data_IF_495606256348
#
_entry.id   IF_495606256348
#
_cell.length_a   1.000
_cell.length_b   1.000
_cell.length_c   1.000
_cell.angle_alpha   90.00
_cell.angle_beta   90.00
_cell.angle_gamma   90.00
#
_symmetry.space_group_name_H-M   'P 1'
#
loop_
_entity.id
_entity.type
_entity.pdbx_description
1 polymer ?
#
# COMPACT_ATOMS: atom_id res chain seq x y z
N UNK A 1 -3.21 18.28 43.45
CA UNK A 1 -3.05 16.76 42.86
C UNK A 1 -3.98 17.07 41.68
N UNK A 2 -3.73 17.54 40.56
CA UNK A 2 -4.19 17.32 39.17
C UNK A 2 -3.86 15.59 38.27
N UNK A 3 -4.89 15.29 37.89
CA UNK A 3 -4.53 14.09 37.16
C UNK A 3 -4.79 14.84 35.78
N UNK A 4 -3.26 14.36 34.81
CA UNK A 4 -3.09 15.09 33.70
C UNK A 4 -3.72 13.66 32.83
N UNK A 5 -4.85 14.81 31.80
CA UNK A 5 -5.55 14.49 30.52
C UNK A 5 -4.94 13.17 29.92
N UNK A 6 -5.44 12.40 29.55
CA UNK A 6 -5.47 11.18 28.87
C UNK A 6 -6.21 12.02 27.06
N UNK A 7 -5.83 12.74 26.65
CA UNK A 7 -6.65 12.83 25.21
C UNK A 7 -6.63 11.32 24.36
N UNK A 8 -7.28 10.29 24.19
CA UNK A 8 -6.80 9.39 23.17
C UNK A 8 -7.82 10.25 21.79
N UNK A 9 -6.84 10.55 21.11
CA UNK A 9 -7.29 11.24 19.88
C UNK A 9 -7.16 10.29 19.32
N UNK A 10 -8.21 9.18 18.84
CA UNK A 10 -8.19 8.44 17.69
C UNK A 10 -8.64 8.99 16.68
N UNK A 11 -7.85 9.95 15.64
CA UNK A 11 -8.18 9.89 14.47
C UNK A 11 -8.29 9.33 13.61
N UNK A 12 -9.37 8.76 13.52
CA UNK A 12 -9.38 7.67 11.59
C UNK A 12 -8.85 8.63 10.81
N UNK A 13 -7.54 9.03 11.10
CA UNK A 13 -6.84 9.70 9.64
C UNK A 13 -7.12 9.40 7.93
N UNK A 14 -7.79 10.26 7.50
CA UNK A 14 -8.34 9.71 5.84
C UNK A 14 -6.87 9.29 4.46
N UNK A 15 -6.63 7.96 4.47
CA UNK A 15 -5.85 7.86 3.72
C UNK A 15 -6.27 8.26 2.28
N UNK A 16 -5.25 9.01 1.72
CA UNK A 16 -5.45 9.92 -0.01
C UNK A 16 -5.81 8.34 -1.05
N UNK A 17 -6.55 8.93 -1.69
CA UNK A 17 -6.96 8.06 -2.43
C UNK A 17 -6.83 8.81 -3.81
N UNK A 18 -5.98 8.58 -4.76
CA UNK A 18 -6.09 9.26 -6.31
C UNK A 18 -7.70 9.26 -6.91
N UNK A 19 -7.71 9.99 -7.41
CA UNK A 19 -8.98 10.28 -8.48
C UNK A 19 -8.90 8.90 -9.51
N UNK A 20 -9.81 8.30 -9.28
CA UNK A 20 -10.32 6.93 -9.84
C UNK A 20 -9.39 5.91 -9.75
N UNK A 21 -8.56 5.95 -8.61
CA UNK A 21 -8.02 4.60 -7.86
C UNK A 21 -8.79 4.27 -6.83
N UNK A 22 -8.33 3.17 -6.55
CA UNK A 22 -8.92 2.37 -5.15
C UNK A 22 -8.26 1.73 -4.66
N UNK A 23 -8.22 2.28 -2.98
CA UNK A 23 -7.44 1.61 -2.05
C UNK A 23 -6.86 0.16 -2.10
N UNK A 24 -6.39 -0.63 -1.74
CA UNK A 24 -5.96 -2.12 -1.90
C UNK A 24 -5.55 -2.54 -0.09
N UNK A 25 -4.22 -1.47 0.19
CA UNK A 25 -3.70 -1.97 1.75
C UNK A 25 -3.07 -1.17 1.86
N UNK A 26 -2.83 -0.87 3.03
CA UNK A 26 -2.05 0.59 3.75
C UNK A 26 -1.08 -0.07 5.18
N UNK A 27 0.04 0.57 5.36
CA UNK A 27 0.67 0.73 6.90
C UNK A 27 1.04 1.60 7.14
N UNK A 28 1.49 2.01 8.00
CA UNK A 28 1.56 3.47 9.32
C UNK A 28 2.65 2.94 9.72
N UNK A 29 3.86 3.35 9.59
CA UNK A 29 5.23 3.04 10.67
C UNK A 29 6.49 3.83 10.17
N UNK A 30 7.18 3.94 10.92
CA UNK A 30 8.37 4.74 11.23
C UNK A 30 9.67 3.80 10.04
N UNK A 31 9.44 4.45 8.81
CA UNK A 31 10.13 3.79 7.24
C UNK A 31 11.42 4.75 7.62
N UNK A 32 11.75 5.48 7.82
CA UNK A 32 13.11 5.79 7.17
C UNK A 32 13.87 6.16 8.44
N UNK A 33 13.38 5.87 9.51
CA UNK A 33 13.97 6.25 11.20
C UNK A 33 13.86 7.39 11.50
N UNK A 34 12.92 8.87 11.38
CA UNK A 34 13.09 9.80 11.84
C UNK A 34 12.49 9.81 12.90
N UNK A 35 11.91 8.58 13.52
CA UNK A 35 10.77 8.87 14.87
C UNK A 35 9.16 9.52 14.26
N UNK A 36 9.11 9.63 12.78
CA UNK A 36 7.80 10.19 12.55
C UNK A 36 7.32 9.18 11.16
N UNK A 37 5.98 8.38 11.71
CA UNK A 37 5.81 7.19 10.81
C UNK A 37 5.45 7.83 9.35
N UNK A 38 5.93 6.97 8.15
CA UNK A 38 5.35 6.78 6.75
C UNK A 38 4.02 6.31 6.67
N UNK A 39 3.24 6.69 5.63
CA UNK A 39 1.98 6.11 5.26
C UNK A 39 2.62 5.29 3.78
N UNK A 40 2.37 3.61 3.50
CA UNK A 40 2.79 3.60 2.54
C UNK A 40 1.07 3.00 1.98
N UNK A 41 1.03 3.37 1.48
CA UNK A 41 -0.49 2.59 0.04
C UNK A 41 -0.01 1.97 -0.91
N UNK A 42 -0.73 0.91 -1.55
CA UNK A 42 -0.59 0.08 -2.54
C UNK A 42 -2.00 0.63 -2.97
N UNK A 43 -2.47 1.26 -4.49
CA UNK A 43 -3.80 1.36 -5.28
C UNK A 43 -3.18 0.39 -6.28
N UNK A 44 -5.24 0.37 -6.78
CA UNK A 44 -5.02 -0.30 -8.03
C UNK A 44 -5.52 1.11 -9.30
N UNK A 45 -4.63 1.37 -10.20
CA UNK A 45 -4.60 2.16 -10.79
C UNK A 45 -6.33 2.91 -11.93
N UNK A 46 -7.29 1.57 -11.14
CA UNK A 46 -8.32 1.86 -12.24
C UNK A 46 -9.54 1.69 -10.77
N UNK A 47 -10.73 1.92 -10.94
CA UNK A 47 -12.15 1.37 -9.57
C UNK A 47 -12.57 0.31 -10.24
N UNK A 48 -12.50 -1.11 -9.60
CA UNK A 48 -12.50 -2.68 -9.81
C UNK A 48 -13.90 -2.42 -10.36
N UNK A 49 -14.68 -3.06 -11.01
CA UNK A 49 -15.74 -3.53 -10.81
C UNK A 49 -15.84 -5.49 -10.91
N UNK A 50 -16.51 -5.80 -9.91
CA UNK A 50 -16.19 -7.00 -9.53
C UNK A 50 -16.43 -8.04 -10.89
N UNK A 51 -16.54 -7.15 -11.93
CA UNK A 51 -16.41 -8.22 -13.52
C UNK A 51 -15.45 -8.41 -14.09
N UNK A 52 -14.44 -7.71 -14.00
CA UNK A 52 -13.50 -7.41 -14.79
C UNK A 52 -12.65 -8.17 -14.98
N UNK A 53 -12.08 -9.27 -15.90
CA UNK A 53 -10.57 -10.02 -15.82
C UNK A 53 -9.65 -9.23 -16.13
N UNK A 54 -9.66 -8.10 -16.69
CA UNK A 54 -8.79 -7.17 -17.17
C UNK A 54 -7.03 -7.16 -15.50
N UNK A 55 -5.61 -7.05 -16.59
CA UNK A 55 -5.17 -6.79 -15.33
C UNK A 55 -5.16 -5.50 -15.13
N UNK A 56 -4.90 -5.17 -13.82
CA UNK A 56 -4.93 -3.79 -13.36
C UNK A 56 -3.83 -3.27 -12.78
N UNK A 57 -3.24 -2.46 -13.83
CA UNK A 57 -1.55 -1.81 -12.84
C UNK A 57 -1.68 -1.46 -11.52
N UNK A 58 -0.79 -1.39 -10.37
CA UNK A 58 -0.86 -0.75 -9.90
C UNK A 58 0.56 0.36 -9.38
N UNK A 59 -0.22 0.68 -8.00
CA UNK A 59 0.42 1.96 -8.02
C UNK A 59 1.36 2.01 -6.64
N UNK A 60 2.10 1.98 -5.90
CA UNK A 60 2.48 2.28 -4.63
C UNK A 60 3.00 3.76 -4.28
N UNK A 61 2.10 4.39 -3.06
CA UNK A 61 3.10 5.53 -2.64
C UNK A 61 3.65 5.93 -1.26
N UNK A 62 4.44 6.51 -0.80
CA UNK A 62 4.96 6.42 0.75
C UNK A 62 4.12 8.01 0.91
N UNK A 63 3.57 7.83 2.15
CA UNK A 63 3.55 9.38 2.42
C UNK A 63 4.38 10.00 3.89
N UNK A 64 4.69 11.16 3.48
CA UNK A 64 5.33 12.14 4.56
C UNK A 64 4.03 12.57 5.59
N UNK A 65 4.21 13.08 6.59
CA UNK A 65 3.16 13.59 7.24
C UNK A 65 3.61 15.12 7.35
N UNK A 66 2.41 15.41 7.01
CA UNK A 66 2.62 17.44 7.43
C UNK A 66 1.83 17.74 8.04
N UNK A 67 1.98 17.91 9.57
CA UNK A 67 0.68 18.41 10.41
C UNK A 67 -0.28 17.09 10.12
N UNK A 68 -1.42 17.39 10.06
CA UNK A 68 -2.88 16.86 9.90
C UNK A 68 -2.74 15.74 8.43
N UNK A 69 -1.68 16.12 7.60
CA UNK A 69 -2.38 15.77 6.25
C UNK A 69 -0.67 14.91 5.92
N UNK A 70 -0.86 13.88 4.84
CA UNK A 70 -0.51 13.45 4.34
C UNK A 70 -0.25 13.67 3.07
N UNK A 71 1.43 13.90 2.78
CA UNK A 71 1.93 14.35 1.12
C UNK A 71 2.37 13.20 0.39
N UNK A 72 2.23 13.33 -0.96
CA UNK A 72 3.29 12.22 -1.43
C UNK A 72 5.08 12.16 -1.45
N UNK A 73 5.64 11.05 -1.11
CA UNK A 73 6.77 11.97 -1.15
C UNK A 73 7.87 10.45 -2.52
N UNK A 74 7.47 9.59 -2.10
CA UNK A 74 7.76 8.39 -3.32
C UNK A 74 6.54 8.22 -3.77
N UNK A 75 6.64 7.61 -5.19
CA UNK A 75 5.70 6.70 -6.10
C UNK A 75 6.21 5.93 -6.58
N UNK A 76 5.70 4.84 -7.07
CA UNK A 76 6.00 3.50 -8.21
C UNK A 76 5.04 3.31 -8.21
N UNK A 77 4.86 2.92 -9.77
CA UNK A 77 3.86 2.18 -10.62
C UNK A 77 4.83 0.73 -10.85
N UNK A 78 5.61 0.66 -11.09
CA UNK A 78 6.35 -1.05 -10.92
C UNK A 78 6.90 -1.61 -9.76
N UNK A 79 6.77 -1.47 -8.27
CA UNK A 79 7.08 -1.81 -7.27
C UNK A 79 5.75 -2.76 -6.42
N UNK A 80 4.83 -2.88 -7.70
CA UNK A 80 3.54 -4.38 -6.97
C UNK A 80 3.28 -4.65 -8.63
N UNK A 81 2.80 -5.90 -8.87
CA UNK A 81 2.51 -7.06 -9.54
C UNK A 81 1.21 -6.07 -9.42
N UNK A 82 1.09 -6.28 -10.91
CA UNK A 82 -0.76 -6.19 -11.42
C UNK A 82 -2.11 -7.12 -10.85
N UNK A 83 -3.14 -7.17 -11.13
CA UNK A 83 -4.34 -7.75 -10.15
C UNK A 83 -4.85 -8.90 -10.78
N UNK A 84 -4.15 -9.37 -11.57
CA UNK A 84 -4.17 -10.59 -12.78
C UNK A 84 -2.14 -11.19 -13.30
N UNK A 85 -1.10 -10.43 -12.71
CA UNK A 85 -0.16 -10.61 -12.85
C UNK A 85 0.67 -12.33 -12.04
N UNK A 86 -0.20 -13.04 -11.10
CA UNK A 86 0.14 -14.24 -11.06
C UNK A 86 -0.36 -15.15 -11.88
N UNK A 87 -0.75 -14.38 -13.57
CA UNK A 87 -1.47 -15.70 -14.61
C UNK A 87 -2.79 -16.37 -14.53
N UNK A 88 -3.23 -17.05 -15.24
CA UNK A 88 -4.38 -17.39 -15.52
C UNK A 88 -5.02 -18.29 -14.22
N UNK A 89 -4.19 -18.80 -13.73
CA UNK A 89 -5.10 -20.05 -12.64
C UNK A 89 -4.60 -19.44 -11.41
N UNK A 90 -3.68 -18.15 -10.84
CA UNK A 90 -3.81 -17.67 -9.48
C UNK A 90 -3.96 -16.66 -9.47
N UNK A 91 -3.92 -15.77 -10.27
CA UNK A 91 -4.84 -14.36 -10.66
C UNK A 91 -4.32 -13.18 -9.71
N UNK A 92 -4.69 -12.48 -8.54
CA UNK A 92 -4.16 -11.27 -7.95
C UNK A 92 -2.92 -11.91 -7.22
N UNK A 93 -1.30 -11.77 -7.73
CA UNK A 93 0.09 -12.15 -6.85
C UNK A 93 -0.21 -11.38 -5.61
N UNK A 94 -0.76 -10.03 -5.15
CA UNK A 94 -0.54 -9.32 -4.17
C UNK A 94 -1.06 -9.84 -2.85
N UNK A 95 -0.47 -9.99 -2.10
CA UNK A 95 -0.88 -10.46 -0.69
C UNK A 95 -0.90 -9.10 0.43
N UNK A 96 0.79 -8.91 0.90
CA UNK A 96 0.29 -7.67 1.74
C UNK A 96 1.55 -6.71 1.57
N UNK A 97 1.37 -5.84 2.41
CA UNK A 97 2.67 -4.89 2.28
C UNK A 97 2.77 -4.94 4.02
N UNK A 98 4.18 -4.54 4.36
CA UNK A 98 4.52 -4.09 5.78
C UNK A 98 5.66 -3.77 6.06
N UNK A 99 6.20 -2.99 6.88
CA UNK A 99 7.36 -2.09 7.64
C UNK A 99 7.72 -2.63 8.45
N UNK A 100 9.21 -3.56 8.57
CA UNK A 100 10.23 -4.09 9.60
C UNK A 100 11.17 -3.34 9.57
N UNK A 101 11.55 -2.72 11.10
CA UNK A 101 12.86 -2.04 11.27
C UNK A 101 13.20 -0.99 10.01
N UNK A 102 12.18 -0.13 9.78
CA UNK A 102 12.53 0.58 8.43
C UNK A 102 12.64 0.15 7.03
N UNK A 103 12.44 -1.04 6.97
CA UNK A 103 12.49 -1.91 5.50
C UNK A 103 10.78 -2.02 4.73
N UNK A 104 10.43 -1.47 4.33
CA UNK A 104 9.21 -1.83 3.39
C UNK A 104 9.56 -3.16 2.72
N UNK A 105 8.65 -4.01 3.09
CA UNK A 105 8.57 -5.57 2.25
C UNK A 105 7.17 -5.80 1.61
N UNK A 106 7.20 -6.31 0.63
CA UNK A 106 5.90 -6.12 0.05
C UNK A 106 5.90 -8.03 -0.70
N UNK A 107 4.79 -8.63 0.07
CA UNK A 107 5.04 -9.83 -0.65
C UNK A 107 3.82 -9.96 -1.51
N UNK A 108 4.37 -11.16 -2.54
CA UNK A 108 3.55 -11.28 -3.55
C UNK A 108 3.75 -13.27 -3.80
N UNK A 109 3.23 -13.87 -4.29
CA UNK A 109 2.81 -15.15 -4.24
C UNK A 109 3.49 -14.89 -6.46
N UNK A 110 3.80 -15.95 -6.26
CA UNK A 110 4.29 -16.51 -8.56
C UNK A 110 4.79 -18.02 -8.26
N UNK A 111 4.12 -18.11 -9.54
CA UNK A 111 4.55 -19.30 -10.07
C UNK A 111 6.35 -19.47 -10.66
N UNK A 112 6.80 -20.49 -10.23
CA UNK A 112 8.20 -20.71 -11.21
C UNK A 112 7.58 -21.19 -12.14
N UNK A 113 8.05 -20.45 -13.50
CA UNK A 113 7.53 -21.01 -14.81
C UNK A 113 8.71 -21.95 -15.08
N UNK A 114 8.19 -23.37 -15.03
CA UNK A 114 9.50 -24.17 -15.16
C UNK A 114 9.66 -24.47 -16.77
N UNK A 115 10.61 -23.47 -17.08
CA UNK A 115 10.59 -23.73 -18.64
C UNK A 115 9.90 -24.73 -19.51
N UNK A 116 9.28 -24.30 -20.51
CA UNK A 116 8.73 -25.02 -21.48
C UNK A 116 9.91 -25.23 -22.39
N UNK A 117 9.92 -27.03 -22.58
CA UNK A 117 10.75 -27.36 -23.33
C UNK A 117 12.09 -26.99 -24.41
#
# INVERSE_FOLDING_TARGET
MFALMELTQISAQKIPIPNGFSLIKSVVEDLDKDSVNELVAAYNTRIVSESSSENIPRMLVIYKKDGVNWTPWIQSKTALLGSQDGGPMWGDPFESIEIKNGILIIYHFGEEVQNAP
#
